data_IF_254982891250
#
_entry.id   IF_254982891250
#
_cell.length_a   1.000
_cell.length_b   1.000
_cell.length_c   1.000
_cell.angle_alpha   90.00
_cell.angle_beta   90.00
_cell.angle_gamma   90.00
#
_symmetry.space_group_name_H-M   'P 1'
#
loop_
_entity.id
_entity.type
_entity.pdbx_description
1 polymer ?
#
# COMPACT_ATOMS: atom_id res chain seq x y z
N UNK A 1 44.93 37.87 22.38
CA UNK A 1 43.98 37.45 23.39
C UNK A 1 42.91 38.05 22.69
N UNK A 2 42.38 36.37 21.40
CA UNK A 2 41.31 35.23 22.05
C UNK A 2 39.85 35.25 21.76
N UNK A 3 39.70 35.59 20.43
CA UNK A 3 38.26 35.70 19.73
C UNK A 3 38.36 35.32 18.33
N UNK A 4 39.68 34.75 17.76
CA UNK A 4 39.22 34.76 16.03
C UNK A 4 39.06 32.97 16.01
N UNK A 5 39.79 32.44 17.21
CA UNK A 5 39.83 30.78 16.72
C UNK A 5 38.62 30.09 17.35
N UNK A 6 37.83 30.51 17.63
CA UNK A 6 36.61 30.07 17.81
C UNK A 6 35.38 30.11 16.80
N UNK A 7 35.36 30.44 15.61
CA UNK A 7 34.66 31.02 14.73
C UNK A 7 34.85 30.00 13.99
N UNK A 8 35.91 29.33 13.41
CA UNK A 8 36.34 28.23 12.10
C UNK A 8 36.23 26.91 12.67
N UNK A 9 35.68 26.39 14.22
CA UNK A 9 35.67 25.32 14.85
C UNK A 9 34.55 24.86 14.87
N UNK A 10 33.72 26.34 14.75
CA UNK A 10 32.07 26.18 14.82
C UNK A 10 31.21 24.89 13.61
N UNK A 11 31.82 25.81 12.89
CA UNK A 11 31.79 25.22 11.15
C UNK A 11 32.57 23.96 10.45
N UNK A 12 32.61 23.33 11.33
CA UNK A 12 33.43 22.05 11.39
C UNK A 12 32.49 21.03 12.15
N UNK A 13 31.49 21.24 13.05
CA UNK A 13 30.74 20.26 14.28
C UNK A 13 29.22 20.22 13.08
N UNK A 14 28.65 21.02 12.56
CA UNK A 14 27.81 20.83 11.33
C UNK A 14 27.22 19.95 10.01
N UNK A 15 28.24 19.40 10.05
CA UNK A 15 28.36 18.33 8.98
C UNK A 15 27.65 17.33 10.01
N UNK A 16 26.43 17.43 10.23
CA UNK A 16 25.32 16.49 10.15
C UNK A 16 24.99 15.71 9.35
N UNK A 17 26.11 14.24 9.23
CA UNK A 17 25.30 13.71 8.12
C UNK A 17 23.86 13.46 8.12
N UNK A 18 23.34 14.04 7.07
CA UNK A 18 21.83 13.60 6.77
C UNK A 18 21.96 12.34 6.14
N UNK A 19 22.17 11.28 7.00
CA UNK A 19 21.76 9.94 6.22
C UNK A 19 20.37 9.92 6.15
N UNK A 20 19.97 10.94 5.05
CA UNK A 20 18.93 9.92 3.74
C UNK A 20 19.26 8.36 3.75
N UNK A 21 18.12 7.96 4.26
CA UNK A 21 18.20 6.76 5.20
C UNK A 21 17.84 6.31 3.19
N UNK A 22 18.86 5.60 2.72
CA UNK A 22 18.86 5.86 1.19
C UNK A 22 17.82 4.05 1.58
N UNK A 23 16.35 4.15 0.76
CA UNK A 23 15.88 2.83 1.15
C UNK A 23 16.77 1.57 0.23
N UNK A 24 17.15 0.97 1.52
CA UNK A 24 18.21 -0.24 1.35
C UNK A 24 17.92 -1.00 -0.38
N UNK A 25 19.15 -1.24 -1.05
CA UNK A 25 18.83 -1.87 -2.34
C UNK A 25 17.97 -3.31 -2.37
N UNK A 26 16.79 -3.16 -1.78
CA UNK A 26 15.85 -4.74 -2.18
C UNK A 26 15.60 -4.78 -3.09
N UNK A 27 15.32 -5.94 -3.95
CA UNK A 27 14.76 -6.29 -5.04
C UNK A 27 13.38 -6.55 -5.28
N UNK A 28 12.92 -5.74 -6.40
CA UNK A 28 11.49 -5.48 -6.88
C UNK A 28 11.49 -7.31 -6.90
N UNK A 29 10.23 -7.65 -6.40
CA UNK A 29 9.54 -8.87 -7.07
C UNK A 29 9.32 -8.63 -8.14
N UNK A 30 8.66 -8.21 -8.91
CA UNK A 30 8.39 -8.03 -10.41
C UNK A 30 9.38 -8.07 -11.19
N UNK A 31 10.22 -7.12 -11.14
CA UNK A 31 11.43 -7.15 -11.61
C UNK A 31 12.35 -8.15 -11.57
N UNK A 32 13.13 -8.68 -10.51
CA UNK A 32 14.30 -9.24 -10.24
C UNK A 32 15.03 -8.19 -9.85
N UNK A 33 15.21 -7.42 -10.04
CA UNK A 33 15.95 -5.84 -10.25
C UNK A 33 15.92 -4.90 -8.76
N UNK A 34 17.00 -4.11 -8.49
CA UNK A 34 16.50 -2.82 -7.81
C UNK A 34 15.71 -1.82 -8.38
N UNK A 35 14.50 -1.35 -7.58
CA UNK A 35 13.81 -0.17 -8.27
C UNK A 35 14.77 0.93 -8.90
N UNK A 36 14.28 0.97 -10.09
CA UNK A 36 14.98 2.09 -11.19
C UNK A 36 13.92 2.44 -12.10
N UNK A 37 14.59 4.32 -12.71
CA UNK A 37 13.98 5.09 -13.33
C UNK A 37 13.79 4.40 -14.90
N UNK A 38 12.94 4.07 -15.48
CA UNK A 38 12.33 4.00 -16.87
C UNK A 38 13.07 4.53 -17.51
N UNK A 39 12.95 4.03 -18.87
CA UNK A 39 13.77 4.94 -19.90
C UNK A 39 12.40 5.26 -20.40
N UNK A 40 11.12 4.59 -21.07
CA UNK A 40 10.06 5.44 -21.12
C UNK A 40 8.87 5.39 -20.10
N UNK A 41 8.44 6.87 -19.69
CA UNK A 41 7.28 6.40 -18.23
C UNK A 41 6.67 5.85 -18.11
N UNK A 42 6.07 5.50 -16.79
CA UNK A 42 4.66 5.16 -16.95
C UNK A 42 3.85 6.12 -17.21
N UNK A 43 2.77 5.85 -17.31
CA UNK A 43 1.53 6.45 -17.96
C UNK A 43 -0.01 6.16 -16.59
N UNK A 44 0.01 5.14 -16.22
CA UNK A 44 -1.17 4.94 -15.45
C UNK A 44 -0.29 4.98 -13.62
N UNK A 45 0.28 4.31 -13.36
CA UNK A 45 1.47 4.52 -12.08
C UNK A 45 2.09 5.45 -12.51
N UNK A 46 1.84 6.75 -12.42
CA UNK A 46 2.91 8.00 -13.12
C UNK A 46 3.62 8.57 -11.50
N UNK A 47 2.93 8.18 -10.61
CA UNK A 47 3.68 8.73 -9.60
C UNK A 47 5.18 8.13 -9.16
N UNK A 48 5.58 7.28 -9.89
CA UNK A 48 6.50 6.33 -9.38
C UNK A 48 7.39 6.81 -10.78
N UNK A 49 7.46 7.85 -11.81
CA UNK A 49 8.01 7.90 -12.78
C UNK A 49 9.52 8.14 -12.18
N UNK A 50 10.15 8.50 -11.50
CA UNK A 50 11.44 8.89 -10.86
C UNK A 50 12.64 7.92 -10.79
N UNK A 51 11.50 6.37 -9.97
CA UNK A 51 12.18 4.96 -9.94
C UNK A 51 11.20 4.45 -9.59
N UNK A 52 11.26 2.69 -9.85
CA UNK A 52 9.59 2.13 -9.81
C UNK A 52 10.40 0.71 -9.84
N UNK A 53 9.45 -0.14 -9.24
CA UNK A 53 9.44 -1.59 -9.62
C UNK A 53 8.76 -2.01 -10.56
N UNK A 54 8.26 -1.76 -11.50
CA UNK A 54 7.96 -1.73 -13.01
C UNK A 54 8.21 -1.91 -13.94
N UNK A 55 8.02 -2.18 -15.25
CA UNK A 55 8.41 -1.45 -16.36
C UNK A 55 6.74 -0.88 -17.01
N UNK A 56 6.64 -0.51 -17.97
CA UNK A 56 5.83 0.09 -18.82
C UNK A 56 4.86 -0.91 -19.42
N UNK A 57 5.11 -2.04 -19.61
CA UNK A 57 4.53 -3.17 -19.90
C UNK A 57 3.64 -3.45 -18.87
N UNK A 58 4.13 -3.57 -17.76
CA UNK A 58 3.30 -4.04 -16.19
C UNK A 58 2.63 -2.84 -15.91
N UNK A 59 2.63 -2.07 -16.38
CA UNK A 59 1.68 -0.60 -16.05
C UNK A 59 0.34 -0.67 -16.95
N UNK A 60 0.61 -0.58 -17.95
CA UNK A 60 -0.26 -0.94 -19.10
C UNK A 60 -1.29 -2.17 -19.05
N UNK A 61 -0.49 -3.29 -18.45
CA UNK A 61 -1.24 -4.66 -17.82
C UNK A 61 -2.26 -3.78 -16.59
N UNK A 62 -1.75 -3.35 -15.52
CA UNK A 62 -2.34 -2.69 -14.38
C UNK A 62 -3.52 -2.29 -14.64
N UNK A 63 -3.23 -0.88 -15.83
CA UNK A 63 -4.73 -0.33 -16.22
C UNK A 63 -5.36 -0.79 -16.73
N UNK A 64 -5.19 -1.74 -17.64
CA UNK A 64 -6.30 -2.26 -18.30
C UNK A 64 -6.91 -3.34 -17.09
N UNK A 65 -6.58 -3.83 -16.36
CA UNK A 65 -7.31 -4.86 -15.57
C UNK A 65 -7.83 -3.98 -14.43
N UNK A 66 -7.20 -2.51 -13.77
CA UNK A 66 -8.22 -1.35 -13.33
C UNK A 66 -9.43 -0.64 -13.84
N UNK A 67 -9.27 -0.62 -15.04
CA UNK A 67 -10.19 0.16 -16.00
C UNK A 67 -11.32 -1.37 -16.28
N UNK A 68 -10.84 -2.46 -16.60
CA UNK A 68 -11.99 -3.61 -16.74
C UNK A 68 -12.54 -3.90 -15.15
N UNK A 69 -12.03 -3.26 -13.92
CA UNK A 69 -13.11 -3.57 -12.43
C UNK A 69 -13.73 -2.92 -12.50
N UNK A 70 -13.39 -1.04 -13.11
CA UNK A 70 -14.32 -0.14 -12.38
C UNK A 70 -14.80 0.48 -13.61
N UNK A 71 -15.07 -0.01 -14.84
CA UNK A 71 -15.98 0.39 -15.61
C UNK A 71 -17.21 0.02 -16.26
N UNK A 72 -18.06 -0.21 -14.72
CA UNK A 72 -19.33 -0.79 -14.70
C UNK A 72 -20.58 0.50 -15.91
N UNK A 73 -20.25 0.55 -16.83
CA UNK A 73 -21.29 1.28 -18.03
C UNK A 73 -20.66 2.83 -17.87
N UNK A 74 -21.10 3.20 -19.16
CA UNK A 74 -21.10 4.71 -19.88
C UNK A 74 -21.33 6.05 -18.12
N UNK A 75 -22.93 5.72 -17.55
CA UNK A 75 -22.75 6.28 -16.40
C UNK A 75 -21.94 6.85 -15.28
N UNK A 76 -21.70 5.43 -15.16
CA UNK A 76 -20.46 5.08 -13.73
C UNK A 76 -18.89 5.37 -14.47
N UNK A 77 -18.87 4.68 -15.26
CA UNK A 77 -17.18 5.24 -16.04
C UNK A 77 -16.70 6.83 -15.85
N UNK A 78 -17.64 7.82 -16.19
CA UNK A 78 -17.32 9.34 -15.95
C UNK A 78 -17.44 9.98 -14.52
N UNK A 79 -17.76 9.34 -13.64
CA UNK A 79 -18.31 9.42 -11.85
C UNK A 79 -16.95 9.19 -11.65
N UNK A 80 -16.19 10.56 -10.76
CA UNK A 80 -14.68 10.30 -10.28
C UNK A 80 -15.58 10.35 -8.99
N UNK A 81 -14.93 9.34 -8.27
CA UNK A 81 -14.79 8.69 -6.89
C UNK A 81 -13.63 8.49 -6.21
N UNK A 82 -13.31 9.33 -5.61
CA UNK A 82 -12.12 9.66 -4.08
C UNK A 82 -11.55 7.57 -4.49
N UNK A 83 -12.43 6.34 -4.03
CA UNK A 83 -12.50 5.38 -4.06
C UNK A 83 -11.59 4.56 -5.16
N UNK A 84 -11.97 4.91 -6.24
CA UNK A 84 -11.07 5.08 -7.56
C UNK A 84 -9.49 4.94 -7.70
N UNK A 85 -9.33 6.35 -6.89
CA UNK A 85 -8.09 6.64 -6.85
C UNK A 85 -7.07 6.03 -6.02
N UNK A 86 -7.95 5.78 -4.72
CA UNK A 86 -6.86 4.88 -3.78
C UNK A 86 -6.86 3.23 -4.61
N UNK A 87 -7.60 2.89 -5.15
CA UNK A 87 -7.67 1.76 -5.68
C UNK A 87 -6.58 1.22 -6.52
N UNK A 88 -6.49 2.88 -7.43
CA UNK A 88 -5.01 2.66 -8.03
C UNK A 88 -4.03 2.25 -7.71
N UNK A 89 -3.81 3.22 -6.28
CA UNK A 89 -2.60 3.11 -5.56
C UNK A 89 -2.31 0.80 -5.28
N UNK A 90 -3.03 0.78 -5.06
CA UNK A 90 -2.87 -0.68 -4.82
C UNK A 90 -2.87 -1.46 -5.85
N UNK A 91 -3.60 -1.22 -7.35
CA UNK A 91 -3.09 -1.69 -8.32
C UNK A 91 -1.72 -1.77 -9.06
N UNK A 92 -1.53 -0.24 -8.25
CA UNK A 92 0.08 0.16 -8.91
C UNK A 92 1.37 -0.46 -8.06
N UNK A 93 0.93 -1.37 -6.82
CA UNK A 93 1.93 -1.82 -6.11
C UNK A 93 3.20 -2.02 -6.36
N UNK A 94 3.26 -2.89 -7.14
CA UNK A 94 4.10 -3.56 -8.22
C UNK A 94 4.98 -2.40 -8.76
N UNK A 95 4.81 -1.26 -8.99
CA UNK A 95 4.95 0.03 -9.06
C UNK A 95 6.07 0.70 -7.87
N UNK A 96 5.51 0.82 -6.75
CA UNK A 96 6.20 1.17 -6.03
C UNK A 96 7.43 0.88 -5.64
N UNK A 97 8.73 2.07 -5.81
CA UNK A 97 10.05 1.80 -5.69
C UNK A 97 10.94 1.31 -3.84
N UNK A 98 9.37 1.45 -2.91
CA UNK A 98 9.62 0.89 -1.54
C UNK A 98 9.12 -0.32 -1.58
N UNK A 99 8.46 -0.79 -2.52
CA UNK A 99 7.99 -2.32 -2.43
C UNK A 99 8.56 -3.85 -1.70
N UNK A 100 10.02 -3.89 -2.08
CA UNK A 100 10.80 -4.69 -1.29
C UNK A 100 10.95 -4.46 0.23
N UNK A 101 10.35 -3.33 0.87
CA UNK A 101 10.78 -3.16 2.39
C UNK A 101 9.20 -3.70 2.87
N UNK A 102 8.40 -3.77 1.98
CA UNK A 102 6.89 -4.32 2.72
C UNK A 102 6.07 -5.26 2.06
N UNK A 103 6.86 -5.77 1.11
CA UNK A 103 6.91 -7.31 0.59
C UNK A 103 7.43 -8.33 1.22
N UNK A 104 7.24 -8.67 2.44
CA UNK A 104 7.46 -9.10 3.79
C UNK A 104 7.14 -10.43 4.37
N UNK A 105 7.28 -10.84 5.31
CA UNK A 105 7.02 -12.09 6.23
C UNK A 105 5.46 -11.30 7.03
N UNK A 106 4.33 -12.27 7.39
CA UNK A 106 3.20 -11.00 8.00
C UNK A 106 3.50 -10.31 9.08
N UNK A 107 2.69 -9.46 9.14
CA UNK A 107 3.03 -9.16 11.26
C UNK A 107 1.69 -10.19 11.86
N UNK A 108 0.81 -10.08 11.28
CA UNK A 108 -0.26 -11.40 11.98
C UNK A 108 0.14 -12.66 11.69
N UNK A 109 1.31 -13.32 11.83
CA UNK A 109 1.65 -14.63 11.78
C UNK A 109 0.47 -15.62 12.54
N UNK A 110 -0.22 -15.28 12.91
CA UNK A 110 -1.32 -15.93 13.65
C UNK A 110 -2.41 -16.05 12.32
N UNK A 111 -3.08 -15.29 11.77
CA UNK A 111 -4.12 -15.05 10.77
C UNK A 111 -3.42 -15.57 9.54
N UNK A 112 -2.29 -15.14 9.07
CA UNK A 112 -1.72 -15.26 7.99
C UNK A 112 -0.54 -16.41 7.96
N UNK A 113 -0.17 -17.14 6.95
CA UNK A 113 0.83 -18.07 7.06
C UNK A 113 2.07 -17.62 6.91
N UNK A 114 3.09 -17.91 8.35
CA UNK A 114 4.30 -16.91 8.44
C UNK A 114 5.02 -18.04 7.14
N UNK A 115 5.12 -18.95 6.36
CA UNK A 115 6.04 -19.24 5.43
C UNK A 115 5.94 -18.60 4.05
N UNK A 116 4.56 -17.77 4.30
CA UNK A 116 4.24 -16.67 2.58
C UNK A 116 5.00 -15.20 3.20
N UNK A 117 5.03 -14.57 1.90
CA UNK A 117 5.35 -13.20 2.11
C UNK A 117 3.74 -12.39 2.00
N UNK A 118 3.50 -11.32 2.53
CA UNK A 118 2.05 -10.39 2.44
C UNK A 118 2.18 -9.15 1.86
N UNK A 119 1.52 -8.84 0.83
CA UNK A 119 1.35 -7.60 0.41
C UNK A 119 0.98 -6.40 1.08
N UNK A 120 1.74 -5.33 2.10
CA UNK A 120 1.17 -4.94 2.95
C UNK A 120 0.95 -3.72 2.55
N UNK A 121 -0.34 -3.44 2.50
CA UNK A 121 -1.44 -2.01 2.57
C UNK A 121 -1.54 -1.35 3.62
N UNK A 122 -1.15 -0.06 3.81
CA UNK A 122 -1.40 0.85 4.68
C UNK A 122 -2.85 1.01 4.97
N UNK A 123 -3.49 0.63 6.32
CA UNK A 123 -4.87 1.21 6.17
C UNK A 123 -5.98 2.40 6.04
N UNK A 124 -4.60 3.48 6.04
CA UNK A 124 -5.28 5.29 5.26
C UNK A 124 -5.05 4.66 4.01
N UNK A 125 -4.43 3.74 3.40
CA UNK A 125 -4.97 3.30 1.56
C UNK A 125 -6.06 2.71 1.69
N UNK A 126 -6.10 1.73 2.42
CA UNK A 126 -7.36 0.66 2.41
C UNK A 126 -8.89 0.59 2.36
N UNK A 127 -8.56 1.46 3.93
CA UNK A 127 -10.36 2.26 4.15
C UNK A 127 -10.94 2.81 3.02
N UNK A 128 -10.05 4.01 2.41
CA UNK A 128 -10.37 5.10 1.46
C UNK A 128 -10.55 4.08 -0.20
N UNK A 129 -10.87 2.85 0.06
CA UNK A 129 -11.31 1.95 -1.01
C UNK A 129 -11.70 0.76 -0.62
N UNK A 130 -12.77 0.63 0.50
CA UNK A 130 -14.00 -0.52 0.81
C UNK A 130 -14.75 -0.18 -0.28
N UNK A 131 -15.05 -1.35 -0.08
CA UNK A 131 -16.36 -2.03 -1.44
C UNK A 131 -17.48 -0.90 -1.36
N UNK A 132 -17.79 -0.12 0.33
CA UNK A 132 -19.05 0.66 0.04
C UNK A 132 -19.05 2.00 -0.55
N UNK A 133 -17.42 1.97 -0.66
CA UNK A 133 -17.40 3.38 -1.40
C UNK A 133 -17.44 3.12 -2.77
N UNK A 134 -18.04 1.91 -3.30
CA UNK A 134 -18.40 2.14 -4.71
C UNK A 134 -19.88 1.86 -4.95
N UNK A 135 -20.45 1.57 -4.01
CA UNK A 135 -21.88 0.95 -3.98
C UNK A 135 -22.67 1.64 -5.05
N UNK A 136 -22.45 3.14 -5.18
CA UNK A 136 -23.33 3.95 -6.05
C UNK A 136 -23.26 3.98 -7.67
N UNK A 137 -22.45 3.26 -8.10
CA UNK A 137 -21.79 2.58 -9.57
C UNK A 137 -21.56 1.23 -9.74
N UNK A 138 -21.42 0.39 -8.24
CA UNK A 138 -20.77 -0.57 -8.80
C UNK A 138 -19.42 -0.85 -9.20
N UNK A 139 -19.17 -1.99 -9.58
CA UNK A 139 -18.15 -2.58 -10.08
C UNK A 139 -18.50 -4.33 -10.89
N UNK A 140 -17.18 -3.95 -12.48
CA UNK A 140 -17.22 -4.97 -12.43
C UNK A 140 -16.61 -6.41 -12.11
N UNK A 141 -17.15 -7.44 -11.91
CA UNK A 141 -16.25 -8.54 -11.46
C UNK A 141 -16.19 -9.06 -12.44
N UNK A 142 -14.80 -9.68 -13.00
CA UNK A 142 -14.60 -11.00 -14.14
C UNK A 142 -15.03 -12.33 -13.09
N UNK A 143 -15.03 -12.98 -13.71
CA UNK A 143 -14.37 -14.56 -13.40
C UNK A 143 -12.78 -14.77 -13.42
N UNK A 144 -12.43 -14.50 -14.11
CA UNK A 144 -10.87 -14.38 -14.46
C UNK A 144 -10.25 -12.98 -14.93
N UNK A 145 -9.17 -12.71 -14.37
CA UNK A 145 -8.52 -11.12 -14.70
C UNK A 145 -7.74 -11.73 -16.14
N UNK A 146 -7.39 -12.86 -16.05
CA UNK A 146 -5.89 -13.45 -16.81
C UNK A 146 -6.64 -13.55 -18.17
N UNK A 147 -8.11 -13.26 -18.48
CA UNK A 147 -8.27 -13.66 -20.23
C UNK A 147 -9.89 -12.04 -19.99
N UNK A 148 -9.51 -11.82 -21.38
CA UNK A 148 -10.50 -10.87 -21.73
C UNK A 148 -12.00 -11.38 -21.94
N UNK A 149 -12.10 -12.64 -22.28
CA UNK A 149 -13.26 -13.15 -22.74
C UNK A 149 -13.92 -14.04 -21.24
N UNK A 150 -13.50 -13.87 -20.17
CA UNK A 150 -14.41 -13.88 -19.55
C UNK A 150 -15.37 -13.13 -18.87
N UNK A 151 -16.20 -13.47 -18.52
CA UNK A 151 -17.46 -13.33 -18.22
C UNK A 151 -17.18 -12.02 -17.25
N UNK A 152 -18.13 -10.89 -17.40
CA UNK A 152 -18.13 -9.75 -16.04
C UNK A 152 -19.24 -9.57 -15.62
N UNK A 153 -19.67 -9.26 -14.44
CA UNK A 153 -20.91 -9.30 -13.68
C UNK A 153 -20.59 -8.20 -13.24
N UNK A 154 -21.48 -7.33 -13.34
CA UNK A 154 -22.19 -6.00 -12.23
C UNK A 154 -22.14 -6.47 -10.89
N UNK A 155 -21.55 -6.08 -9.87
CA UNK A 155 -21.77 -6.56 -8.52
C UNK A 155 -22.18 -4.67 -8.06
N UNK A 156 -22.68 -5.15 -6.71
CA UNK A 156 -22.48 -4.61 -5.48
C UNK A 156 -21.96 -4.76 -4.88
N UNK A 157 -20.71 -4.01 -4.41
CA UNK A 157 -19.25 -4.46 -4.02
C UNK A 157 -19.86 -4.83 -2.57
N UNK A 158 -20.58 -3.93 -2.18
CA UNK A 158 -20.66 -3.86 0.05
C UNK A 158 -21.46 -5.58 -0.27
N UNK A 159 -22.03 -5.75 -0.95
CA UNK A 159 -22.93 -7.40 -1.10
C UNK A 159 -22.18 -8.37 -1.11
N UNK A 160 -20.90 -8.15 -1.93
CA UNK A 160 -20.55 -9.37 -2.34
C UNK A 160 -18.91 -9.71 -1.12
N UNK A 161 -18.71 -8.08 -0.55
CA UNK A 161 -17.75 -8.26 0.79
C UNK A 161 -17.95 -7.81 1.49
N UNK A 162 -18.75 -8.55 2.43
CA UNK A 162 -19.43 -7.76 3.58
C UNK A 162 -18.87 -8.21 4.91
N UNK A 163 -17.74 -8.36 4.99
CA UNK A 163 -16.80 -8.55 6.23
C UNK A 163 -17.39 -9.32 6.70
N UNK A 164 -16.64 -10.04 8.23
CA UNK A 164 -17.34 -10.51 9.27
C UNK A 164 -17.34 -9.97 10.46
N UNK A 165 -17.93 -10.90 11.84
CA UNK A 165 -17.95 -10.35 13.03
C UNK A 165 -16.42 -11.32 13.07
N UNK A 166 -16.07 -10.42 14.78
CA UNK A 166 -15.44 -11.02 15.30
C UNK A 166 -15.75 -12.34 15.44
N UNK A 167 -14.43 -12.87 15.98
CA UNK A 167 -14.35 -14.32 16.17
C UNK A 167 -14.67 -15.52 14.81
N UNK A 168 -15.63 -14.86 13.92
CA UNK A 168 -15.84 -15.59 12.41
C UNK A 168 -14.79 -15.75 11.71
N UNK A 169 -14.27 -17.06 11.22
CA UNK A 169 -13.17 -17.23 9.81
C UNK A 169 -13.82 -16.44 8.56
N UNK A 170 -12.72 -16.15 7.88
CA UNK A 170 -13.11 -15.73 6.69
C UNK A 170 -12.15 -17.16 5.91
N UNK A 171 -13.82 -17.23 4.69
CA UNK A 171 -13.76 -18.71 3.64
C UNK A 171 -13.77 -17.79 2.52
N UNK A 172 -13.05 -18.77 1.82
CA UNK A 172 -13.38 -18.75 0.36
C UNK A 172 -14.18 -20.04 -0.42
N UNK A 173 -15.26 -19.73 -1.35
CA UNK A 173 -15.57 -21.35 -1.56
C UNK A 173 -14.58 -21.14 -3.14
N UNK A 174 -14.14 -22.69 -3.22
CA UNK A 174 -12.98 -23.14 -3.86
C UNK A 174 -13.82 -23.36 -5.17
N UNK A 175 -15.03 -23.09 -5.43
CA UNK A 175 -15.73 -23.86 -7.07
C UNK A 175 -16.23 -21.91 -7.04
N UNK A 176 -16.71 -21.17 -6.26
CA UNK A 176 -17.34 -19.80 -6.81
C UNK A 176 -16.67 -19.15 -6.66
N UNK A 177 -15.14 -18.74 -6.47
CA UNK A 177 -14.81 -17.89 -5.47
C UNK A 177 -15.10 -16.79 -4.48
N UNK A 178 -16.59 -17.38 -4.01
CA UNK A 178 -17.62 -16.22 -3.13
C UNK A 178 -17.04 -16.37 -2.02
N UNK A 179 -16.52 -15.20 -1.43
CA UNK A 179 -16.32 -15.21 0.48
C UNK A 179 -17.36 -14.85 0.88
N UNK A 180 -17.23 -15.63 2.49
CA UNK A 180 -18.44 -16.07 2.74
C UNK A 180 -17.64 -15.90 4.70
N UNK A 181 -18.38 -15.81 5.41
CA UNK A 181 -17.69 -15.41 6.80
C UNK A 181 -18.31 -17.22 7.39
N UNK A 182 -17.72 -17.87 8.02
CA UNK A 182 -18.32 -18.89 8.96
C UNK A 182 -17.83 -18.95 10.50
N UNK A 183 -18.98 -19.54 11.56
CA UNK A 183 -18.70 -19.73 12.98
C UNK A 183 -17.50 -20.60 13.42
N UNK A 184 -17.40 -21.59 12.02
CA UNK A 184 -16.81 -22.73 12.17
C UNK A 184 -15.47 -22.53 11.33
N UNK A 185 -14.50 -23.80 11.80
CA UNK A 185 -13.41 -24.09 10.64
C UNK A 185 -13.93 -24.05 8.75
N UNK A 186 -13.25 -22.97 8.18
CA UNK A 186 -13.79 -23.08 6.88
C UNK A 186 -13.31 -24.68 6.43
N UNK A 187 -14.48 -24.95 5.16
CA UNK A 187 -14.72 -26.18 4.45
C UNK A 187 -13.57 -26.40 4.25
N UNK A 188 -13.24 -27.90 3.64
CA UNK A 188 -12.04 -28.32 3.13
C UNK A 188 -11.49 -27.47 1.86
N UNK A 189 -10.59 -26.84 1.61
CA UNK A 189 -9.72 -26.12 0.61
C UNK A 189 -10.46 -24.79 0.65
N UNK A 190 -11.14 -24.55 1.35
CA UNK A 190 -12.49 -23.25 1.61
C UNK A 190 -11.12 -22.37 2.11
N UNK A 191 -9.93 -22.41 2.75
CA UNK A 191 -9.46 -21.33 3.46
C UNK A 191 -8.46 -20.68 2.12
N UNK A 192 -8.28 -19.17 2.55
CA UNK A 192 -8.13 -18.35 1.21
C UNK A 192 -6.48 -19.08 1.04
N UNK A 193 -5.77 -18.58 -0.04
CA UNK A 193 -3.90 -19.18 -0.11
C UNK A 193 -3.31 -17.93 0.94
N UNK A 194 -2.35 -18.32 1.78
CA UNK A 194 -1.52 -17.67 2.26
C UNK A 194 -2.38 -17.22 3.77
N UNK A 195 -3.96 -17.92 3.79
CA UNK A 195 -4.21 -17.37 5.28
C UNK A 195 -4.19 -18.73 6.30
N UNK A 196 -4.48 -18.65 7.48
CA UNK A 196 -4.88 -19.61 8.74
C UNK A 196 -6.24 -19.75 8.93
N UNK A 197 -6.55 -21.15 8.76
CA UNK A 197 -7.68 -20.98 9.15
C UNK A 197 -8.26 -20.94 10.76
N UNK A 198 -8.02 -19.50 11.15
CA UNK A 198 -8.20 -18.91 12.32
C UNK A 198 -9.43 -18.03 12.89
N UNK A 199 -10.00 -17.73 13.37
CA UNK A 199 -10.90 -16.29 13.79
C UNK A 199 -10.34 -15.40 13.35
N UNK A 200 -10.71 -14.52 12.72
CA UNK A 200 -10.33 -13.05 12.71
C UNK A 200 -10.68 -11.91 13.61
N UNK A 201 -9.89 -10.81 13.98
CA UNK A 201 -10.29 -9.49 14.37
C UNK A 201 -10.54 -8.50 13.60
N UNK A 202 -11.24 -7.41 14.39
CA UNK A 202 -11.79 -6.52 13.73
C UNK A 202 -10.64 -5.49 14.02
N UNK A 203 -9.83 -5.21 15.25
CA UNK A 203 -9.21 -4.46 15.69
C UNK A 203 -7.68 -4.40 14.75
N UNK A 204 -7.59 -5.30 14.17
CA UNK A 204 -6.68 -5.76 13.22
C UNK A 204 -7.25 -5.51 11.87
N UNK A 205 -8.28 -5.65 11.45
CA UNK A 205 -8.83 -5.15 10.52
C UNK A 205 -8.69 -6.47 9.28
N UNK A 206 -8.70 -7.77 10.26
CA UNK A 206 -8.65 -9.21 9.57
C UNK A 206 -10.03 -9.54 9.86
N UNK A 207 -10.99 -9.14 9.91
CA UNK A 207 -12.61 -8.96 9.75
C UNK A 207 -13.07 -8.01 8.97
N UNK A 208 -12.40 -6.93 7.63
CA UNK A 208 -13.50 -6.17 7.22
C UNK A 208 -13.56 -6.65 5.42
N UNK A 209 -14.29 -6.72 5.28
CA UNK A 209 -14.84 -7.05 4.00
C UNK A 209 -13.77 -5.76 2.77
N UNK A 210 -13.11 -5.09 3.33
CA UNK A 210 -11.83 -4.23 2.78
C UNK A 210 -10.81 -4.95 2.72
N UNK A 211 -10.34 -6.40 3.73
CA UNK A 211 -9.53 -7.63 3.38
C UNK A 211 -10.28 -8.36 2.22
N UNK A 212 -11.26 -8.52 2.17
CA UNK A 212 -11.65 -9.77 1.32
C UNK A 212 -11.85 -9.20 0.12
N UNK A 213 -12.41 -7.67 -0.03
CA UNK A 213 -12.39 -7.23 -1.29
C UNK A 213 -10.25 -6.94 -2.21
N UNK A 214 -9.42 -6.64 -1.01
CA UNK A 214 -8.04 -6.74 -1.07
C UNK A 214 -7.50 -8.65 -1.75
N UNK A 215 -7.99 -8.90 -1.59
CA UNK A 215 -7.45 -10.21 -1.27
C UNK A 215 -8.28 -11.48 -2.54
N UNK A 216 -9.16 -10.81 -3.30
CA UNK A 216 -10.19 -11.65 -4.04
C UNK A 216 -9.28 -10.96 -5.54
N UNK A 217 -8.76 -12.02 -5.99
CA UNK A 217 -7.23 -12.03 -7.35
C UNK A 217 -8.87 -11.05 -8.53
N UNK A 218 -10.23 -11.32 -8.23
CA UNK A 218 -10.73 -11.10 -9.21
C UNK A 218 -11.24 -9.05 -8.83
N UNK A 219 -10.33 -8.36 -8.16
CA UNK A 219 -10.92 -7.34 -6.87
C UNK A 219 -10.18 -6.45 -6.97
N UNK A 220 -9.75 -6.14 -5.57
CA UNK A 220 -8.92 -5.02 -5.29
C UNK A 220 -7.66 -5.79 -5.22
N UNK A 221 -7.25 -6.92 -5.27
CA UNK A 221 -5.67 -7.49 -4.88
C UNK A 221 -4.96 -6.99 -6.08
N UNK A 222 -3.50 -6.69 -6.17
CA UNK A 222 -2.74 -6.01 -6.67
C UNK A 222 -2.28 -7.58 -8.17
N UNK A 223 -2.31 -7.26 -8.98
CA UNK A 223 -2.39 -8.15 -10.27
C UNK A 223 -0.64 -8.79 -10.45
N UNK A 224 -0.27 -8.19 -9.87
CA UNK A 224 0.83 -8.79 -10.19
C UNK A 224 1.67 -9.87 -9.02
N UNK A 225 0.70 -9.85 -7.73
CA UNK A 225 0.99 -10.34 -6.21
C UNK A 225 -0.74 -11.19 -5.92
N UNK A 226 -1.02 -11.99 -6.81
CA UNK A 226 -2.13 -12.55 -6.87
C UNK A 226 -1.75 -13.82 -6.00
N UNK A 227 -0.82 -14.43 -6.20
CA UNK A 227 -0.10 -15.90 -5.23
C UNK A 227 -0.13 -15.56 -3.49
N UNK A 228 -0.21 -14.11 -3.81
CA UNK A 228 -0.01 -13.82 -2.25
C UNK A 228 -1.05 -13.28 -1.61
N UNK A 229 -0.75 -13.03 0.20
CA UNK A 229 -2.27 -12.63 0.73
C UNK A 229 -1.96 -11.13 0.36
N UNK A 230 -2.77 -9.97 1.09
CA UNK A 230 -2.52 -9.00 0.99
C UNK A 230 -2.90 -9.09 2.52
N UNK A 231 -1.86 -7.77 3.47
CA UNK A 231 -2.17 -7.65 4.95
C UNK A 231 -2.48 -6.22 5.45
N UNK A 232 -3.47 -5.11 5.31
CA UNK A 232 -3.77 -4.72 5.93
C UNK A 232 -3.22 -3.86 7.55
N UNK A 233 -2.14 -3.08 7.17
CA UNK A 233 -1.37 -2.47 8.25
C UNK A 233 -1.82 -1.00 8.89
N UNK A 234 -2.05 -1.48 10.14
CA UNK A 234 -2.71 -0.19 11.14
C UNK A 234 -0.87 0.36 11.80
N UNK A 235 -0.57 1.28 11.01
CA UNK A 235 1.25 1.66 11.60
C UNK A 235 1.20 2.32 12.95
N UNK A 236 -0.36 2.64 13.41
CA UNK A 236 -0.08 3.46 14.84
C UNK A 236 0.25 2.12 15.78
N UNK A 237 -0.99 1.36 15.28
CA UNK A 237 -1.28 -0.14 16.23
C UNK A 237 0.43 -0.43 16.08
N UNK A 238 0.75 -0.95 14.75
CA UNK A 238 1.74 -1.86 14.89
C UNK A 238 3.15 -0.95 15.72
N UNK A 239 3.34 0.54 15.66
CA UNK A 239 4.50 1.04 16.33
C UNK A 239 3.76 1.17 17.58
N UNK A 240 2.92 0.65 18.08
CA UNK A 240 2.50 0.53 19.76
C UNK A 240 3.17 -0.58 20.08
N UNK A 241 3.56 -2.05 19.26
CA UNK A 241 3.32 -3.03 19.68
C UNK A 241 4.89 -3.49 19.23
N UNK A 242 5.74 -3.38 18.63
CA UNK A 242 7.32 -2.94 18.39
C UNK A 242 8.11 -1.73 18.93
N UNK A 243 9.35 -1.94 19.34
CA UNK A 243 10.18 -1.33 19.13
C UNK A 243 10.50 0.15 18.30
N UNK A 244 10.61 1.03 18.93
CA UNK A 244 11.24 2.29 17.37
C UNK A 244 11.70 1.56 16.82
N UNK A 245 12.97 0.78 16.91
CA UNK A 245 13.82 0.16 15.75
C UNK A 245 13.13 -0.86 14.92
N UNK A 246 12.39 -1.46 15.79
CA UNK A 246 11.89 -2.76 14.61
C UNK A 246 10.74 -2.15 14.02
N UNK A 247 9.95 -1.03 14.48
CA UNK A 247 8.72 -0.94 13.73
C UNK A 247 8.92 0.25 12.73
N UNK A 248 10.19 0.56 12.81
CA UNK A 248 10.96 0.99 11.66
C UNK A 248 10.72 0.92 10.17
N UNK A 249 10.91 -1.27 10.58
CA UNK A 249 11.21 -2.15 9.20
C UNK A 249 10.41 -2.79 9.34
N UNK A 250 9.67 -3.32 10.37
CA UNK A 250 8.37 -4.48 10.15
C UNK A 250 6.82 -3.50 9.72
N UNK A 251 6.98 -2.24 10.40
CA UNK A 251 5.08 -1.63 10.12
C UNK A 251 5.30 -0.77 8.46
N UNK A 252 6.16 -0.77 7.99
CA UNK A 252 6.35 -0.26 6.94
C UNK A 252 5.20 -1.05 5.40
N UNK A 253 3.90 -0.25 5.12
CA UNK A 253 3.22 -0.46 4.01
C UNK A 253 3.26 0.27 3.17
N UNK A 254 2.81 0.27 2.14
CA UNK A 254 2.29 0.79 0.80
C UNK A 254 0.81 2.30 1.17
N UNK A 255 1.63 3.42 1.43
CA UNK A 255 0.76 4.54 1.70
C UNK A 255 0.69 5.66 0.39
N UNK A 256 -0.15 6.24 0.32
CA UNK A 256 -0.95 6.98 -0.65
C UNK A 256 0.50 7.57 -1.58
N UNK A 257 0.70 7.49 -2.44
CA UNK A 257 2.10 7.97 -3.41
C UNK A 257 1.94 9.31 -3.64
N UNK A 258 0.93 10.06 -4.03
CA UNK A 258 1.08 11.23 -4.03
C UNK A 258 1.17 12.39 -3.17
N UNK A 259 1.63 11.98 -1.49
CA UNK A 259 1.69 12.59 -0.86
C UNK A 259 3.37 12.54 -0.73
N UNK A 260 3.98 11.68 -1.27
CA UNK A 260 5.51 11.46 -1.56
C UNK A 260 5.87 12.86 -2.12
N UNK A 261 5.51 13.02 -2.81
CA UNK A 261 5.46 14.24 -4.04
C UNK A 261 5.96 15.57 -3.34
N UNK A 262 5.21 15.95 -1.75
CA UNK A 262 5.31 17.19 -1.51
C UNK A 262 6.57 17.21 -0.65
N UNK A 263 7.72 17.92 -1.14
CA UNK A 263 8.99 18.52 -0.55
C UNK A 263 8.22 19.99 0.72
N UNK A 264 7.55 19.22 1.64
CA UNK A 264 6.55 20.38 2.29
C UNK A 264 7.02 20.47 4.30
N UNK A 265 8.14 19.70 4.49
CA UNK A 265 8.56 19.82 6.15
C UNK A 265 10.19 20.33 5.98
N UNK A 266 10.86 19.57 5.23
CA UNK A 266 12.02 20.26 5.13
C UNK A 266 12.84 21.61 5.22
N UNK A 267 11.69 22.26 4.19
CA UNK A 267 11.62 23.36 3.20
C UNK A 267 11.51 24.77 4.18
N UNK A 268 10.30 23.89 4.70
CA UNK A 268 10.00 24.42 6.16
C UNK A 268 10.56 25.06 7.40
N UNK A 269 11.43 23.85 7.51
CA UNK A 269 12.45 24.13 8.67
C UNK A 269 13.91 24.77 8.49
N UNK A 270 14.06 24.19 7.19
CA UNK A 270 15.31 25.23 6.78
C UNK A 270 15.15 26.65 6.55
N UNK A 271 13.99 26.86 5.76
CA UNK A 271 13.85 28.60 5.93
C UNK A 271 13.28 29.03 7.15
N UNK A 272 13.35 28.50 8.02
CA UNK A 272 12.35 28.86 9.76
C UNK A 272 13.97 29.17 10.52
N UNK A 273 14.90 28.13 10.43
CA UNK A 273 16.51 27.71 10.77
C UNK A 273 16.86 29.07 9.98
N UNK A 274 17.21 29.07 9.12
CA UNK A 274 17.82 30.32 8.41
C UNK A 274 17.45 32.18 9.07
N UNK A 275 16.32 31.81 9.02
CA UNK A 275 15.40 33.17 9.84
C UNK A 275 15.88 33.48 10.51
N UNK A 276 16.12 32.68 11.69
CA UNK A 276 16.31 32.48 13.08
C UNK A 276 17.79 33.06 12.91
N UNK A 277 18.71 32.37 12.48
CA UNK A 277 20.01 32.65 12.62
C UNK A 277 20.38 33.76 11.80
N UNK A 278 19.65 34.19 10.67
CA UNK A 278 19.93 35.91 10.25
C UNK A 278 19.82 36.65 11.40
N UNK A 279 18.74 36.34 12.07
CA UNK A 279 17.86 37.44 13.36
C UNK A 279 18.67 37.47 14.56
N UNK A 280 19.68 36.82 14.92
CA UNK A 280 20.58 35.85 15.91
C UNK A 280 21.62 36.92 15.51
N UNK A 281 22.26 36.91 14.47
CA UNK A 281 23.44 37.49 13.81
C UNK A 281 23.29 39.05 14.01
N UNK A 282 22.21 39.77 14.24
CA UNK A 282 22.17 41.32 13.60
C UNK A 282 21.93 41.65 15.13
N UNK A 283 21.11 40.74 16.05
CA UNK A 283 21.49 41.35 17.55
C UNK A 283 22.55 41.51 18.02
N UNK A 284 23.61 40.38 17.94
CA UNK A 284 24.92 40.41 18.13
C UNK A 284 26.39 41.47 17.29
N UNK A 285 25.54 42.79 16.74
CA UNK A 285 26.34 43.48 15.84
C UNK A 285 26.10 44.94 16.48
N UNK A 286 24.78 45.09 17.79
CA UNK A 286 24.86 45.99 18.14
C UNK A 286 24.98 46.18 19.69
#
# INVERSE_FOLDING_TARGET
>A
MCGLHVIVLYLLITGLAIAAATAENGTCACLQDPPKKNIQPLVFCNWYNTKSCCLPVHDADINGKFLALIEAGPACEKFQNAAKRFLSFAFCYACDPEEPTHFTTPLDTHFFDANTKTVKICASVALNMAPTLFSDCGLLLPDSRETICSPNSPVVPHKVWTGCNDQQRICQDNATFDWYCSDSNCGDAHTPVGFNDVPCNASRYTCDGVLMFLNDNRAAKPPNYEDYPVEIVDEQLCRKEYSEEEAAIKCRCLHDPSTATRPQSMFIAVLAINMLLALLAIIDTR
#
